data_IF_343214350201
#
_entry.id   IF_343214350201
#
_cell.length_a   1.000
_cell.length_b   1.000
_cell.length_c   1.000
_cell.angle_alpha   90.00
_cell.angle_beta   90.00
_cell.angle_gamma   90.00
#
_symmetry.space_group_name_H-M   'P 1'
#
loop_
_entity.id
_entity.type
_entity.pdbx_description
1 polymer ?
#
# COMPACT_ATOMS: atom_id res chain seq x y z
N UNK A 1 -20.09 -8.17 20.92
CA UNK A 1 -18.49 -8.51 19.70
C UNK A 1 -18.49 -7.55 18.57
N UNK A 2 -17.23 -6.70 18.65
CA UNK A 2 -17.08 -5.65 17.75
C UNK A 2 -16.88 -6.36 16.04
N UNK A 3 -16.29 -5.73 15.04
CA UNK A 3 -16.36 -5.24 14.17
C UNK A 3 -14.93 -4.89 13.94
N UNK A 4 -13.81 -5.26 13.68
CA UNK A 4 -12.28 -4.46 12.88
C UNK A 4 -12.47 -4.29 11.72
N UNK A 5 -12.18 -3.79 10.50
CA UNK A 5 -12.02 -3.86 9.41
C UNK A 5 -11.26 -2.40 8.99
N UNK A 6 -10.54 -2.44 7.92
CA UNK A 6 -9.62 -1.51 7.11
C UNK A 6 -9.73 -0.56 6.11
N UNK A 7 -10.21 0.15 6.18
CA UNK A 7 -10.64 1.22 4.77
C UNK A 7 -9.01 2.03 4.48
N UNK A 8 -8.96 1.67 2.81
CA UNK A 8 -7.63 2.50 2.22
C UNK A 8 -8.38 3.08 1.25
N UNK A 9 -7.95 4.09 1.28
CA UNK A 9 -8.81 5.31 0.44
C UNK A 9 -8.03 6.60 0.53
N UNK A 10 -6.82 6.87 -0.12
CA UNK A 10 -6.22 7.59 -0.18
C UNK A 10 -6.33 8.79 -1.57
N UNK A 11 -6.04 9.94 -1.36
CA UNK A 11 -5.81 10.99 -2.89
C UNK A 11 -5.74 10.42 -3.72
N UNK A 12 -4.16 10.09 -3.91
CA UNK A 12 -3.04 9.73 -4.62
C UNK A 12 -3.06 8.57 -5.29
N UNK A 13 -4.89 7.78 -4.74
CA UNK A 13 -4.39 6.07 -5.89
C UNK A 13 -5.83 6.01 -5.90
N UNK A 14 -6.23 5.33 -6.83
CA UNK A 14 -6.95 5.38 -8.20
C UNK A 14 -8.13 4.53 -7.52
N UNK A 15 -8.57 3.65 -6.60
CA UNK A 15 -9.04 3.08 -5.64
C UNK A 15 -9.43 3.15 -4.32
N UNK A 16 -10.31 2.54 -3.90
CA UNK A 16 -10.63 2.12 -2.33
C UNK A 16 -10.68 0.69 -2.38
N UNK A 17 -9.71 0.57 -1.05
CA UNK A 17 -9.82 -0.97 -0.82
C UNK A 17 -10.04 -0.94 1.09
N UNK A 18 -11.24 -1.87 0.97
CA UNK A 18 -11.88 -2.42 2.32
C UNK A 18 -11.18 -3.95 2.91
N UNK A 19 -11.01 -4.19 3.76
CA UNK A 19 -10.90 -5.88 4.06
C UNK A 19 -11.43 -5.75 5.80
N UNK A 20 -11.99 -7.13 5.83
CA UNK A 20 -12.84 -7.35 7.10
C UNK A 20 -11.67 -8.29 8.37
N UNK A 21 -11.37 -7.67 9.01
CA UNK A 21 -10.49 -8.96 10.33
C UNK A 21 -11.38 -9.35 10.96
N UNK A 22 -12.72 -9.05 11.51
CA UNK A 22 -13.73 -9.72 12.80
C UNK A 22 -14.83 -8.93 12.17
N UNK A 23 -16.16 -9.64 12.20
CA UNK A 23 -17.33 -10.01 11.76
C UNK A 23 -17.76 -9.35 10.14
N UNK A 24 -18.59 -8.41 9.91
CA UNK A 24 -18.88 -8.25 8.69
C UNK A 24 -19.24 -6.87 8.37
N UNK A 25 -18.56 -6.34 7.02
CA UNK A 25 -19.12 -5.05 6.68
C UNK A 25 -19.97 -5.08 5.57
N UNK A 26 -20.59 -4.23 5.17
CA UNK A 26 -21.19 -3.43 3.91
C UNK A 26 -20.96 -2.56 3.04
N UNK A 27 -20.13 -3.22 2.16
CA UNK A 27 -19.72 -1.41 1.14
C UNK A 27 -20.74 -1.67 0.11
N UNK A 28 -21.11 -0.11 0.01
CA UNK A 28 -21.97 0.67 -0.83
C UNK A 28 -20.92 1.78 -1.74
N UNK A 29 -20.43 0.97 -3.03
CA UNK A 29 -19.94 1.95 -3.62
C UNK A 29 -20.72 3.06 -4.18
N UNK A 30 -19.89 4.55 -4.11
CA UNK A 30 -21.03 5.24 -4.95
C UNK A 30 -20.35 6.15 -6.21
N UNK A 31 -21.21 6.12 -6.95
CA UNK A 31 -21.06 5.47 -8.75
C UNK A 31 -21.16 7.33 -8.67
N UNK A 32 -20.46 8.35 -9.62
CA UNK A 32 -20.23 9.21 -10.25
C UNK A 32 -22.04 9.44 -11.18
N UNK A 33 -22.02 8.31 -11.67
CA UNK A 33 -23.19 8.43 -12.71
C UNK A 33 -24.59 7.99 -12.00
N UNK A 34 -24.65 8.45 -10.77
CA UNK A 34 -26.04 8.23 -9.71
C UNK A 34 -26.85 7.28 -10.46
N UNK A 35 -26.06 5.97 -10.90
CA UNK A 35 -26.85 4.49 -11.18
C UNK A 35 -26.95 4.30 -9.40
N UNK A 36 -27.46 3.18 -9.64
CA UNK A 36 -28.43 2.04 -8.44
C UNK A 36 -27.17 1.43 -8.20
N UNK A 37 -26.55 1.44 -6.61
CA UNK A 37 -25.57 0.90 -6.59
C UNK A 37 -26.01 -0.62 -6.47
N UNK A 38 -25.07 -1.89 -5.96
CA UNK A 38 -25.14 -3.11 -5.47
C UNK A 38 -24.38 -3.38 -4.07
N UNK A 39 -24.97 -3.49 -3.22
CA UNK A 39 -24.55 -3.36 -1.49
C UNK A 39 -23.41 -4.69 -1.98
N UNK A 40 -21.83 -4.83 -0.92
CA UNK A 40 -21.39 -5.83 -1.19
C UNK A 40 -20.94 -6.17 0.26
N UNK A 41 -21.68 -7.10 0.56
CA UNK A 41 -20.87 -8.00 2.09
C UNK A 41 -19.47 -8.53 2.08
N UNK A 42 -18.51 -7.71 2.80
CA UNK A 42 -17.43 -9.05 3.25
C UNK A 42 -17.78 -9.07 4.67
N UNK A 43 -16.60 -10.43 4.38
CA UNK A 43 -16.57 -11.24 5.51
C UNK A 43 -15.28 -11.66 5.97
N UNK A 44 -14.95 -12.30 7.30
CA UNK A 44 -13.28 -12.43 7.03
C UNK A 44 -12.87 -13.04 6.51
N UNK A 45 -11.51 -12.67 5.86
CA UNK A 45 -10.48 -12.59 5.02
C UNK A 45 -11.25 -12.55 3.49
N UNK A 46 -11.73 -11.45 3.31
CA UNK A 46 -11.95 -10.79 2.12
C UNK A 46 -11.90 -9.69 1.79
N UNK A 47 -11.89 -8.81 1.03
CA UNK A 47 -11.65 -7.38 0.95
C UNK A 47 -12.31 -7.33 -0.80
N UNK A 48 -12.90 -5.69 -0.63
CA UNK A 48 -13.45 -5.34 -2.23
C UNK A 48 -12.38 -4.41 -2.46
N UNK A 49 -11.90 -4.37 -3.35
CA UNK A 49 -10.88 -3.16 -4.20
C UNK A 49 -11.99 -2.42 -5.62
N UNK A 50 -12.41 -1.07 -5.22
CA UNK A 50 -13.25 -0.36 -5.90
C UNK A 50 -11.92 0.76 -6.50
N UNK A 51 -12.73 0.17 -7.82
CA UNK A 51 -11.95 1.32 -9.09
C UNK A 51 -12.69 2.43 -9.44
N UNK A 52 -12.19 3.66 -9.45
CA UNK A 52 -13.19 4.67 -9.64
C UNK A 52 -12.92 4.86 -11.39
N UNK A 53 -12.05 4.72 -12.10
CA UNK A 53 -12.07 4.27 -13.51
C UNK A 53 -13.21 3.72 -14.35
N UNK A 54 -13.47 2.16 -13.53
CA UNK A 54 -14.21 1.64 -14.13
C UNK A 54 -15.29 1.38 -13.66
N UNK A 55 -15.60 2.09 -12.54
CA UNK A 55 -16.77 2.25 -11.27
C UNK A 55 -16.87 0.47 -11.07
N UNK A 56 -16.52 0.02 -11.04
CA UNK A 56 -16.51 -1.60 -10.30
C UNK A 56 -15.91 -1.98 -9.18
N UNK A 57 -16.41 -2.73 -8.16
CA UNK A 57 -15.90 -3.41 -7.23
C UNK A 57 -15.33 -5.04 -7.46
N UNK A 58 -14.43 -5.19 -6.76
CA UNK A 58 -14.09 -6.46 -7.22
C UNK A 58 -13.93 -7.04 -6.09
N UNK A 59 -14.44 -8.61 -5.39
CA UNK A 59 -14.08 -9.30 -4.30
C UNK A 59 -13.00 -9.81 -4.11
N UNK A 60 -11.85 -10.21 -3.15
CA UNK A 60 -10.61 -11.39 -3.86
C UNK A 60 -10.47 -11.24 -2.20
N UNK A 61 -10.04 -12.62 -1.98
CA UNK A 61 -9.07 -12.99 -0.80
C UNK A 61 -8.57 -12.19 -0.27
N UNK A 62 -8.22 -12.31 0.96
CA UNK A 62 -7.39 -11.36 1.43
C UNK A 62 -6.41 -12.11 3.06
N UNK A 63 -5.57 -11.76 3.99
CA UNK A 63 -4.99 -12.28 4.91
C UNK A 63 -5.16 -10.78 5.81
N UNK A 64 -6.49 -10.80 6.05
CA UNK A 64 -7.08 -9.64 6.93
C UNK A 64 -5.80 -8.88 7.94
N UNK A 65 -5.47 -10.07 8.84
CA UNK A 65 -4.16 -9.67 10.12
C UNK A 65 -3.46 -8.45 9.21
N UNK A 66 -2.86 -9.47 8.08
CA UNK A 66 -1.48 -8.20 7.35
C UNK A 66 -2.15 -7.23 6.66
N UNK A 67 -3.23 -6.83 6.42
CA UNK A 67 -4.24 -5.41 5.62
C UNK A 67 -4.09 -4.54 7.14
N UNK A 68 -4.59 -4.83 8.37
CA UNK A 68 -4.60 -3.97 9.23
C UNK A 68 -3.36 -4.12 10.22
N UNK A 69 -2.21 -4.86 9.91
CA UNK A 69 -1.07 -4.42 10.57
C UNK A 69 -0.53 -3.15 11.01
N UNK A 70 -1.00 -2.63 9.87
CA UNK A 70 0.17 -0.99 9.61
C UNK A 70 -0.59 -0.32 10.46
N UNK A 71 -1.47 -0.40 11.15
CA UNK A 71 -2.12 0.54 12.13
C UNK A 71 -1.89 0.35 13.57
N UNK A 72 -0.75 -0.56 14.00
CA UNK A 72 -0.21 -1.06 15.15
C UNK A 72 1.32 -0.20 15.16
N UNK A 73 1.82 0.29 13.64
CA UNK A 73 3.26 0.78 13.57
C UNK A 73 3.53 -0.70 12.85
N UNK A 74 3.05 -1.67 12.18
CA UNK A 74 4.28 -2.44 11.23
C UNK A 74 3.33 -2.32 9.49
N UNK A 75 4.27 -2.84 8.94
CA UNK A 75 4.54 -2.34 7.42
C UNK A 75 4.98 -3.72 6.89
N UNK A 76 4.15 -4.41 6.22
CA UNK A 76 4.01 -5.94 5.28
C UNK A 76 4.68 -5.40 4.03
N UNK A 77 5.56 -5.80 3.58
CA UNK A 77 4.85 -5.71 1.61
C UNK A 77 5.43 -7.44 1.66
N UNK A 78 4.35 -8.28 0.48
CA UNK A 78 5.08 -9.21 -0.15
C UNK A 78 5.17 -8.98 -1.48
N UNK A 79 6.41 -9.23 -2.37
CA UNK A 79 6.33 -8.82 -3.40
C UNK A 79 5.87 -8.03 -4.09
N UNK A 80 5.66 -6.75 -3.92
CA UNK A 80 4.77 -5.49 -3.96
C UNK A 80 6.27 -5.00 -4.63
N UNK A 81 5.17 -4.30 -5.76
CA UNK A 81 6.11 -3.30 -6.59
C UNK A 81 6.51 -1.74 -5.82
N UNK A 82 7.92 -1.72 -5.91
CA UNK A 82 8.82 -0.78 -5.01
C UNK A 82 7.92 0.83 -5.20
N UNK A 83 7.34 1.36 -6.27
CA UNK A 83 6.40 2.36 -6.86
C UNK A 83 5.23 2.25 -5.29
N UNK A 84 4.76 1.06 -5.27
CA UNK A 84 3.67 1.19 -4.61
C UNK A 84 3.81 1.15 -2.95
N UNK A 85 5.08 0.28 -2.53
CA UNK A 85 5.90 -0.02 -1.03
C UNK A 85 6.71 1.93 -1.05
N UNK A 86 6.78 2.85 -2.46
CA UNK A 86 7.13 4.47 -2.11
C UNK A 86 6.42 5.03 -1.67
N UNK A 87 4.49 4.43 -2.24
CA UNK A 87 3.47 5.15 -1.13
C UNK A 87 3.29 5.41 -0.23
N UNK A 88 3.49 3.86 0.19
CA UNK A 88 3.21 3.47 1.75
C UNK A 88 3.94 4.39 2.82
N UNK A 89 5.51 4.21 2.25
CA UNK A 89 6.80 5.16 2.91
C UNK A 89 6.23 6.63 2.90
N UNK A 90 5.56 7.45 2.14
CA UNK A 90 5.51 8.41 2.06
C UNK A 90 4.41 8.86 3.21
N UNK A 91 3.38 7.46 3.44
CA UNK A 91 1.98 8.29 4.30
C UNK A 91 3.06 7.85 5.13
N UNK A 92 3.67 6.88 5.89
CA UNK A 92 4.06 6.78 7.13
C UNK A 92 5.09 7.42 7.88
N UNK A 93 6.21 8.37 7.21
CA UNK A 93 7.10 9.05 7.02
C UNK A 93 7.15 10.75 6.73
N UNK A 94 6.21 11.06 5.62
CA UNK A 94 5.73 11.96 5.08
C UNK A 94 6.78 12.93 4.56
N UNK A 95 7.82 11.55 4.35
CA UNK A 95 8.76 12.29 2.67
C UNK A 95 8.21 11.89 1.45
N UNK A 96 8.58 12.90 0.48
CA UNK A 96 8.28 12.00 -0.66
C UNK A 96 9.48 11.39 -1.31
N UNK A 97 8.84 10.23 -1.74
CA UNK A 97 9.84 9.03 -2.45
C UNK A 97 10.05 9.83 -3.41
N UNK A 98 11.22 9.82 -4.59
CA UNK A 98 11.08 9.78 -5.97
C UNK A 98 12.18 8.74 -6.68
N UNK A 99 11.88 8.19 -8.03
CA UNK A 99 12.59 7.81 -8.55
C UNK A 99 12.76 8.37 -9.37
N UNK A 100 14.56 7.88 -9.37
CA UNK A 100 15.21 8.70 -10.30
C UNK A 100 15.18 7.42 -11.69
N UNK A 101 14.64 6.36 -11.64
CA UNK A 101 15.39 5.29 -12.68
C UNK A 101 13.71 4.63 -12.87
N UNK A 102 13.48 4.06 -13.68
CA UNK A 102 12.24 3.50 -14.32
C UNK A 102 12.69 1.66 -13.72
N UNK A 103 13.42 1.42 -13.93
CA UNK A 103 13.86 0.16 -13.51
C UNK A 103 13.49 -0.34 -12.09
N UNK A 104 14.15 0.94 -10.89
CA UNK A 104 13.68 0.88 -9.68
C UNK A 104 12.39 0.43 -9.64
N UNK A 105 11.23 1.05 -10.14
CA UNK A 105 9.91 1.36 -9.64
C UNK A 105 9.48 -0.45 -9.83
N UNK A 106 10.19 -1.31 -10.76
CA UNK A 106 8.92 -2.29 -11.10
C UNK A 106 10.18 -3.34 -10.10
N UNK A 107 10.59 -3.08 -9.43
CA UNK A 107 11.83 -3.97 -8.62
C UNK A 107 10.52 -4.50 -7.42
N UNK A 108 10.12 -5.98 -7.19
CA UNK A 108 9.37 -6.75 -6.19
C UNK A 108 10.01 -7.07 -4.97
N UNK A 109 9.68 -6.48 -3.66
CA UNK A 109 10.30 -6.59 -2.50
C UNK A 109 9.62 -7.01 -1.50
N UNK A 110 10.28 -7.83 -0.37
CA UNK A 110 9.86 -8.99 0.48
C UNK A 110 9.96 -8.03 1.76
N UNK A 111 9.30 -7.81 2.53
CA UNK A 111 9.81 -7.05 3.78
C UNK A 111 8.91 -6.94 5.25
N UNK A 112 9.10 -7.49 6.58
CA UNK A 112 8.22 -7.31 7.46
C UNK A 112 8.89 -6.18 8.43
N UNK A 113 8.27 -5.01 8.86
CA UNK A 113 8.98 -4.27 9.21
C UNK A 113 7.71 -3.71 10.69
N UNK A 114 8.14 -3.67 12.16
CA UNK A 114 7.58 -3.01 13.05
C UNK A 114 8.65 -1.73 14.08
N UNK A 115 8.01 -0.56 13.79
CA UNK A 115 8.81 0.58 14.49
C UNK A 115 10.48 0.70 14.03
N UNK A 116 10.28 0.30 12.69
CA UNK A 116 11.77 0.96 12.26
C UNK A 116 11.73 2.08 11.51
N UNK A 117 12.95 2.71 11.58
CA UNK A 117 12.81 4.20 10.91
C UNK A 117 12.97 3.96 9.21
N UNK A 118 13.04 5.25 8.76
CA UNK A 118 12.72 4.81 6.86
C UNK A 118 14.31 4.40 6.52
N UNK A 119 15.24 5.08 7.24
CA UNK A 119 16.74 4.43 6.59
C UNK A 119 16.66 3.12 7.16
N UNK A 120 16.30 2.14 8.26
CA UNK A 120 16.51 0.88 8.37
C UNK A 120 15.57 0.04 7.52
N UNK A 121 14.81 0.64 6.98
CA UNK A 121 13.87 0.01 6.58
C UNK A 121 14.51 -0.21 5.04
N UNK A 122 14.91 0.80 4.31
CA UNK A 122 15.97 1.13 3.27
C UNK A 122 16.98 0.12 2.81
N UNK A 123 17.64 0.29 4.24
CA UNK A 123 18.93 -0.46 4.29
C UNK A 123 18.51 -1.84 4.00
N UNK A 124 18.02 -2.71 4.67
CA UNK A 124 17.30 -3.64 5.26
C UNK A 124 16.58 -4.74 3.40
N UNK A 125 16.36 -3.05 2.94
CA UNK A 125 15.17 -3.89 1.28
C UNK A 125 16.51 -3.80 0.42
N UNK A 126 17.61 -2.95 0.45
CA UNK A 126 18.66 -2.87 -0.03
C UNK A 126 19.56 -4.28 -0.02
N UNK A 127 19.29 -4.69 1.03
CA UNK A 127 20.34 -6.24 1.26
C UNK A 127 19.67 -7.21 -0.10
N UNK A 128 18.32 -7.31 0.03
CA UNK A 128 17.34 -8.14 -1.08
C UNK A 128 17.77 -7.75 -2.40
N UNK A 129 17.59 -6.48 -2.37
CA UNK A 129 17.50 -5.92 -4.31
C UNK A 129 18.43 -5.06 -4.10
N UNK A 130 19.33 -4.98 -4.94
CA UNK A 130 20.26 -4.05 -4.77
C UNK A 130 19.83 -3.01 -5.99
N UNK A 131 19.59 -1.78 -4.71
CA UNK A 131 19.53 0.06 -5.07
C UNK A 131 19.90 0.53 -4.40
N UNK A 132 19.91 1.90 -4.71
CA UNK A 132 20.54 3.11 -4.10
C UNK A 132 19.76 3.96 -3.53
N UNK A 133 19.54 4.63 -2.25
CA UNK A 133 19.24 5.85 -1.25
C UNK A 133 19.31 6.28 -1.57
N UNK A 134 18.99 7.75 -1.21
CA UNK A 134 19.43 8.73 -0.31
C UNK A 134 18.36 9.21 -0.01
N UNK A 135 18.29 9.40 1.58
CA UNK A 135 17.59 10.70 2.72
C UNK A 135 17.58 11.51 2.69
N UNK A 136 16.76 12.69 2.40
CA UNK A 136 16.98 14.41 2.89
C UNK A 136 15.81 14.65 3.65
N UNK A 137 15.82 15.87 3.88
CA UNK A 137 14.61 16.42 4.58
C UNK A 137 13.53 16.08 4.51
N UNK A 138 12.85 16.45 3.24
CA UNK A 138 11.80 16.34 2.27
C UNK A 138 11.62 15.35 1.53
N UNK A 139 12.23 14.31 0.75
CA UNK A 139 12.26 13.46 0.23
C UNK A 139 13.75 12.08 0.34
N UNK A 140 13.05 11.17 -0.18
CA UNK A 140 13.75 9.85 -0.33
C UNK A 140 14.35 9.52 -1.85
N UNK A 141 15.39 9.70 -2.37
CA UNK A 141 15.77 9.64 -3.68
C UNK A 141 16.20 7.73 -3.74
N UNK A 142 15.50 7.19 -4.72
CA UNK A 142 15.82 5.85 -5.13
C UNK A 142 16.31 5.91 -6.38
N UNK A 143 17.03 4.93 -6.80
CA UNK A 143 17.52 4.62 -8.06
C UNK A 143 18.09 3.13 -8.32
N UNK A 144 18.18 2.59 -9.56
CA UNK A 144 19.20 1.70 -9.43
C UNK A 144 20.55 1.33 -9.52
N UNK A 145 21.75 0.61 -9.51
CA UNK A 145 22.64 0.58 -9.56
C UNK A 145 23.38 1.15 -10.14
N UNK A 146 22.95 1.44 -11.29
CA UNK A 146 23.77 1.73 -12.54
C UNK A 146 23.82 3.46 -13.06
N UNK A 147 22.71 4.22 -11.70
CA UNK A 147 22.07 5.56 -12.01
C UNK A 147 22.56 6.34 -10.64
N UNK A 148 23.58 7.18 -11.31
CA UNK A 148 23.98 8.01 -9.90
C UNK A 148 23.28 8.73 -9.56
N UNK A 149 23.72 9.14 -8.13
CA UNK A 149 22.71 9.76 -7.25
C UNK A 149 23.42 11.01 -7.04
N UNK A 150 22.33 12.07 -6.91
CA UNK A 150 22.94 13.21 -7.08
C UNK A 150 23.58 13.73 -6.03
#
# INVERSE_FOLDING_TARGET
>A
MGTSFNIRAYDNEKFIETSVATGKVAFIPKKATGNKQDTVFLTVDKKVRYLFTKEEAYVEPTISAEDIAWIGGKLVFKAMAFDEIGLELERNFGKKVVFLSDSARQFRLTGSFQNNSLDEILFYLSKSTEFKYKINNDEVLISDVSTKLP
#
